data_IF_678617950426
#
_entry.id   IF_678617950426
#
_cell.length_a   1.000
_cell.length_b   1.000
_cell.length_c   1.000
_cell.angle_alpha   90.00
_cell.angle_beta   90.00
_cell.angle_gamma   90.00
#
_symmetry.space_group_name_H-M   'P 1'
#
loop_
_entity.id
_entity.type
_entity.pdbx_description
1 polymer ?
#
# COMPACT_ATOMS: atom_id res chain seq x y z
N UNK A 1 55.25 17.00 -16.09
CA UNK A 1 55.44 15.93 -14.73
C UNK A 1 54.51 15.23 -13.93
N UNK A 2 54.09 13.67 -14.77
CA UNK A 2 53.14 13.35 -13.86
C UNK A 2 53.76 12.14 -12.82
N UNK A 3 53.18 12.12 -11.52
CA UNK A 3 53.43 11.67 -10.64
C UNK A 3 53.33 9.95 -10.75
N UNK A 4 53.49 9.14 -11.06
CA UNK A 4 52.76 7.66 -10.91
C UNK A 4 53.01 7.04 -9.87
N UNK A 5 51.81 6.92 -9.50
CA UNK A 5 51.14 6.87 -7.76
C UNK A 5 51.85 5.34 -7.51
N UNK A 6 52.22 4.97 -6.39
CA UNK A 6 52.94 3.77 -5.70
C UNK A 6 51.79 2.86 -5.76
N UNK A 7 51.50 1.18 -5.59
CA UNK A 7 50.58 0.22 -5.69
C UNK A 7 50.19 0.72 -4.01
N UNK A 8 50.50 0.95 -2.96
CA UNK A 8 49.99 1.49 -1.41
C UNK A 8 49.59 2.43 -1.87
N UNK A 9 49.68 3.55 -2.34
CA UNK A 9 48.96 4.79 -2.47
C UNK A 9 47.71 4.78 -3.10
N UNK A 10 47.42 3.76 -4.06
CA UNK A 10 46.15 3.58 -5.31
C UNK A 10 45.78 2.59 -4.16
N UNK A 11 46.05 1.93 -3.42
CA UNK A 11 45.19 0.86 -2.28
C UNK A 11 44.69 2.11 -1.00
N UNK A 12 45.45 2.71 -0.54
CA UNK A 12 44.48 3.24 0.28
C UNK A 12 44.01 4.44 -0.31
N UNK A 13 44.20 5.26 -1.36
CA UNK A 13 42.92 5.93 -2.29
C UNK A 13 41.83 4.98 -1.87
N UNK A 14 41.71 3.59 -2.45
CA UNK A 14 40.90 2.95 -2.54
C UNK A 14 40.16 2.55 -1.43
N UNK A 15 41.06 2.36 -0.20
CA UNK A 15 40.15 2.08 0.90
C UNK A 15 39.64 3.20 2.04
N UNK A 16 40.13 4.47 1.71
CA UNK A 16 39.58 5.65 2.28
C UNK A 16 37.98 5.91 1.33
N UNK A 17 38.42 5.93 0.09
CA UNK A 17 37.05 6.14 -1.18
C UNK A 17 35.81 5.01 -0.62
N UNK A 18 36.25 4.08 -0.52
CA UNK A 18 35.36 2.76 0.25
C UNK A 18 34.65 3.25 1.64
N UNK A 19 35.50 3.42 2.53
CA UNK A 19 34.90 4.17 4.02
C UNK A 19 34.19 5.40 3.74
N UNK A 20 34.60 6.26 2.80
CA UNK A 20 33.67 7.51 2.55
C UNK A 20 32.38 7.03 2.19
N UNK A 21 32.02 6.62 0.73
CA UNK A 21 31.14 5.64 0.39
C UNK A 21 30.63 5.02 1.15
N UNK A 22 30.46 4.40 1.98
CA UNK A 22 29.79 3.39 3.27
C UNK A 22 29.09 4.58 4.01
N UNK A 23 30.04 5.39 4.80
CA UNK A 23 29.48 6.56 6.05
C UNK A 23 28.44 7.76 4.96
N UNK A 24 28.58 7.82 3.55
CA UNK A 24 27.76 8.72 3.36
C UNK A 24 26.36 8.02 3.01
N UNK A 25 26.61 6.65 2.60
CA UNK A 25 25.13 5.58 2.25
C UNK A 25 24.67 5.41 3.96
N UNK A 26 25.82 5.15 4.79
CA UNK A 26 24.19 5.71 6.48
C UNK A 26 23.54 6.34 6.49
N UNK A 27 24.42 7.66 6.10
CA UNK A 27 23.68 8.82 6.44
C UNK A 27 22.56 9.12 5.49
N UNK A 28 22.76 8.46 4.58
CA UNK A 28 21.48 8.61 3.59
C UNK A 28 20.25 7.40 4.04
N UNK A 29 20.64 6.12 4.40
CA UNK A 29 19.67 5.80 5.05
C UNK A 29 18.63 6.02 6.17
N UNK A 30 19.66 6.86 6.61
CA UNK A 30 18.82 7.49 8.22
C UNK A 30 18.30 8.76 7.89
N UNK A 31 18.71 9.49 6.91
CA UNK A 31 17.56 10.46 6.15
C UNK A 31 16.54 9.43 5.92
N UNK A 32 16.33 8.86 4.49
CA UNK A 32 15.36 8.10 4.00
C UNK A 32 14.38 7.63 5.50
N UNK A 33 15.13 7.30 6.25
CA UNK A 33 14.69 6.43 7.92
C UNK A 33 13.50 7.70 8.77
N UNK A 34 14.05 8.88 8.11
CA UNK A 34 13.65 9.82 8.95
C UNK A 34 12.41 10.21 8.53
N UNK A 35 12.32 10.25 6.74
CA UNK A 35 11.17 10.52 6.02
C UNK A 35 10.30 9.86 6.33
N UNK A 36 10.62 8.15 6.87
CA UNK A 36 9.15 7.02 7.11
C UNK A 36 8.74 7.20 8.28
N UNK A 37 9.54 7.87 9.22
CA UNK A 37 9.09 8.20 10.28
C UNK A 37 8.10 9.19 10.64
N UNK A 38 7.82 10.69 9.57
CA UNK A 38 7.19 11.87 9.70
C UNK A 38 6.04 11.58 8.82
N UNK A 39 6.40 10.50 7.93
CA UNK A 39 5.24 9.75 7.21
C UNK A 39 3.90 8.80 8.00
N UNK A 40 4.89 8.09 8.85
CA UNK A 40 3.85 6.92 9.86
C UNK A 40 3.26 7.89 10.90
N UNK A 41 4.06 9.00 11.36
CA UNK A 41 3.85 10.07 12.32
C UNK A 41 2.24 10.72 11.82
N UNK A 42 2.19 11.10 10.96
CA UNK A 42 1.56 12.00 9.91
C UNK A 42 0.30 11.07 10.12
N UNK A 43 0.17 9.95 9.32
CA UNK A 43 -0.51 8.52 8.83
C UNK A 43 -1.76 8.42 10.14
N UNK A 44 -1.03 8.31 11.65
CA UNK A 44 -1.31 7.90 12.58
C UNK A 44 -1.99 8.96 13.76
N UNK A 45 -1.92 10.18 12.75
CA UNK A 45 -2.43 11.38 12.89
C UNK A 45 -1.95 11.89 14.39
N UNK A 46 -0.52 11.75 14.66
CA UNK A 46 0.24 12.92 15.68
C UNK A 46 0.75 13.52 15.12
N UNK A 47 0.91 14.03 13.69
CA UNK A 47 1.41 15.16 12.98
C UNK A 47 0.35 15.67 12.16
N UNK A 48 -0.18 16.65 12.01
CA UNK A 48 -1.83 17.38 11.68
C UNK A 48 -0.61 17.76 9.98
N UNK A 49 0.25 18.44 9.99
CA UNK A 49 0.64 19.30 8.96
C UNK A 49 2.55 18.36 8.49
N UNK A 50 2.58 17.48 7.65
CA UNK A 50 3.50 16.81 7.13
C UNK A 50 4.43 18.06 6.58
N UNK A 51 3.96 18.89 5.62
CA UNK A 51 4.64 19.83 5.50
C UNK A 51 5.57 20.87 5.86
N UNK A 52 4.88 21.41 7.50
CA UNK A 52 5.35 21.79 8.61
C UNK A 52 6.66 20.97 8.99
N UNK A 53 6.57 19.85 9.25
CA UNK A 53 7.14 18.87 9.80
C UNK A 53 8.55 18.67 8.77
N UNK A 54 8.74 18.77 7.82
CA UNK A 54 9.61 18.41 6.57
C UNK A 54 10.36 19.75 6.30
N UNK A 55 9.53 20.89 6.17
CA UNK A 55 10.24 22.36 6.17
C UNK A 55 11.32 22.62 7.36
N UNK A 56 11.44 21.97 8.42
CA UNK A 56 12.63 21.84 9.99
C UNK A 56 13.90 21.38 9.25
N UNK A 57 14.05 20.96 8.00
CA UNK A 57 15.23 19.96 6.82
C UNK A 57 15.90 20.78 6.56
N UNK A 58 16.94 21.00 6.42
CA UNK A 58 17.87 21.42 5.05
C UNK A 58 17.99 20.94 3.94
N UNK A 59 17.52 22.19 2.59
CA UNK A 59 17.34 21.72 1.03
C UNK A 59 18.37 20.69 1.13
N UNK A 60 19.74 20.35 1.33
CA UNK A 60 20.34 19.69 1.12
C UNK A 60 20.47 18.03 1.58
N UNK A 61 19.33 17.58 2.40
CA UNK A 61 19.23 16.46 2.92
C UNK A 61 18.06 16.24 2.72
N UNK A 62 17.04 16.96 2.24
CA UNK A 62 15.70 17.23 2.18
C UNK A 62 15.02 15.59 0.86
N UNK A 63 16.05 15.54 -0.23
CA UNK A 63 15.38 15.00 -1.29
C UNK A 63 15.92 13.64 -0.64
N UNK A 64 16.73 12.98 0.15
CA UNK A 64 16.48 11.48 0.69
C UNK A 64 15.29 11.26 1.76
N UNK A 65 14.70 12.36 2.44
CA UNK A 65 13.61 12.39 3.55
C UNK A 65 12.65 12.25 2.47
N UNK A 66 12.32 13.17 1.53
CA UNK A 66 10.65 13.13 0.99
C UNK A 66 10.98 11.89 -0.03
N UNK A 67 11.77 11.24 -0.30
CA UNK A 67 12.00 9.82 -0.96
C UNK A 67 11.68 8.62 0.42
N UNK A 68 11.78 9.02 1.37
CA UNK A 68 11.25 7.83 2.42
C UNK A 68 10.12 8.07 3.01
N UNK A 69 9.13 9.56 2.85
CA UNK A 69 7.91 10.04 2.80
C UNK A 69 7.39 9.71 1.93
N UNK A 70 7.64 9.92 1.26
CA UNK A 70 6.60 8.49 -0.24
C UNK A 70 6.16 7.54 0.03
N UNK A 71 7.58 6.81 0.06
CA UNK A 71 7.47 5.45 0.13
C UNK A 71 6.56 4.68 1.32
N UNK A 72 6.70 5.41 2.47
CA UNK A 72 5.80 5.05 3.59
C UNK A 72 4.65 5.50 3.32
N UNK A 73 4.39 6.78 2.69
CA UNK A 73 2.51 7.30 2.34
C UNK A 73 2.19 5.99 0.92
N UNK A 74 3.20 5.78 0.19
CA UNK A 74 2.65 5.21 -1.07
C UNK A 74 1.95 4.01 -0.20
N UNK A 75 3.02 3.31 0.37
CA UNK A 75 2.68 2.05 1.17
C UNK A 75 1.32 1.48 2.51
N UNK A 76 0.97 2.68 2.69
CA UNK A 76 -0.67 2.90 3.24
C UNK A 76 -1.91 3.10 1.97
N UNK A 77 -1.63 3.41 0.56
CA UNK A 77 -2.64 3.27 0.01
C UNK A 77 -2.28 1.87 -0.74
N UNK A 78 -3.62 1.15 -0.22
CA UNK A 78 -3.83 -0.04 -0.46
C UNK A 78 -5.27 -0.46 -1.26
N UNK A 79 -5.78 -1.40 -1.75
CA UNK A 79 -7.33 -1.56 -1.82
C UNK A 79 -7.83 -2.11 -0.32
N UNK A 80 -8.92 -1.05 -0.32
CA UNK A 80 -9.76 -1.04 0.75
C UNK A 80 -10.18 -2.52 0.87
N UNK A 81 -9.81 -3.10 2.01
CA UNK A 81 -10.85 -4.33 2.54
C UNK A 81 -11.92 -3.84 3.19
N UNK A 82 -12.21 -2.36 4.32
CA UNK A 82 -13.23 -2.22 4.95
C UNK A 82 -12.71 -0.45 5.01
N UNK A 83 -13.84 0.24 5.77
CA UNK A 83 -13.83 1.50 5.75
C UNK A 83 -13.33 2.20 6.42
N UNK A 84 -12.75 1.18 7.25
CA UNK A 84 -11.65 2.32 8.36
C UNK A 84 -10.41 2.29 7.51
N UNK A 85 -10.23 1.52 6.72
CA UNK A 85 -8.59 1.87 5.80
C UNK A 85 -8.93 2.93 4.58
N UNK A 86 -9.86 3.46 4.41
CA UNK A 86 -10.47 4.44 3.85
C UNK A 86 -10.07 5.89 4.43
N UNK A 87 -10.30 6.09 5.87
CA UNK A 87 -9.25 7.06 6.09
C UNK A 87 -8.33 7.47 6.25
N UNK A 88 -7.12 6.21 6.37
CA UNK A 88 -5.92 6.53 6.83
C UNK A 88 -5.19 5.93 4.54
N UNK A 89 -6.36 5.69 4.03
CA UNK A 89 -5.95 5.86 2.35
C UNK A 89 -5.54 7.24 2.35
N UNK A 90 -6.93 8.17 2.40
CA UNK A 90 -6.89 8.98 1.65
C UNK A 90 -6.24 10.65 2.56
N UNK A 91 -5.80 10.10 4.19
CA UNK A 91 -4.75 10.92 4.70
C UNK A 91 -3.26 10.62 3.50
N UNK A 92 -3.11 9.21 3.78
CA UNK A 92 -1.79 9.16 2.43
C UNK A 92 -1.98 9.58 1.22
N UNK A 93 -2.93 9.93 0.29
CA UNK A 93 -3.01 10.72 -0.77
C UNK A 93 -3.02 12.08 -0.27
N UNK A 94 -3.18 12.82 0.78
CA UNK A 94 -3.10 14.01 1.08
C UNK A 94 -1.84 14.19 1.35
N UNK A 95 -0.72 13.38 2.07
CA UNK A 95 0.34 13.71 2.71
C UNK A 95 1.47 13.41 0.98
N UNK A 96 1.02 13.17 -0.05
CA UNK A 96 1.46 13.02 -1.02
C UNK A 96 1.33 13.93 -1.81
N UNK A 97 0.30 14.78 -2.16
CA UNK A 97 -0.07 16.11 -2.54
C UNK A 97 1.10 17.29 -2.02
N UNK A 98 0.93 17.12 -0.57
CA UNK A 98 1.71 18.29 0.04
C UNK A 98 3.35 17.82 -0.03
N UNK A 99 3.95 16.59 -0.41
CA UNK A 99 5.36 16.37 -0.74
C UNK A 99 5.24 16.83 -2.15
N UNK A 100 4.73 15.87 -2.93
CA UNK A 100 4.81 16.62 -4.23
C UNK A 100 4.41 17.19 -4.78
N UNK A 101 3.04 17.88 -4.70
CA UNK A 101 2.36 19.01 -5.48
C UNK A 101 1.62 18.27 -6.42
N UNK A 102 1.25 19.81 -7.53
CA UNK A 102 0.44 19.76 -8.58
C UNK A 102 0.72 18.21 -9.58
N UNK A 103 1.90 18.00 -9.83
CA UNK A 103 2.37 16.55 -10.17
C UNK A 103 1.37 15.53 -9.88
N UNK A 104 1.38 15.08 -8.35
CA UNK A 104 0.55 14.04 -7.86
C UNK A 104 -1.29 14.10 -7.95
N UNK A 105 -1.49 15.51 -8.26
CA UNK A 105 -2.90 15.81 -8.54
C UNK A 105 -3.87 15.30 -10.03
N UNK A 106 -2.82 15.06 -10.66
CA UNK A 106 -2.78 14.47 -11.64
C UNK A 106 -3.56 13.09 -11.83
N UNK A 107 -2.87 12.31 -10.79
CA UNK A 107 -3.10 10.78 -10.66
C UNK A 107 -4.01 10.21 -9.68
N UNK A 108 -3.71 10.81 -8.47
CA UNK A 108 -4.22 10.69 -7.54
C UNK A 108 -6.15 10.65 -7.23
N UNK A 109 -6.43 11.28 -8.31
CA UNK A 109 -8.08 11.27 -8.82
C UNK A 109 -8.29 9.79 -9.05
N UNK A 110 -7.35 9.52 -10.35
CA UNK A 110 -7.26 8.22 -11.25
C UNK A 110 -7.38 7.03 -9.73
N UNK A 111 -6.31 7.11 -8.99
CA UNK A 111 -6.34 6.39 -7.63
C UNK A 111 -7.40 6.34 -7.01
N UNK A 112 -8.09 7.16 -6.61
CA UNK A 112 -9.56 7.44 -5.95
C UNK A 112 -10.89 6.27 -7.14
N UNK A 113 -10.61 6.58 -8.08
CA UNK A 113 -12.12 6.10 -8.75
C UNK A 113 -11.63 5.01 -9.00
N UNK A 114 -9.76 4.34 -8.73
CA UNK A 114 -9.62 3.00 -9.12
C UNK A 114 -9.91 2.01 -8.13
N UNK A 115 -9.76 2.54 -6.59
CA UNK A 115 -9.72 2.25 -5.16
C UNK A 115 -11.60 2.29 -5.16
N UNK A 116 -12.80 3.02 -5.44
CA UNK A 116 -13.80 3.43 -5.66
C UNK A 116 -14.53 1.97 -6.42
N UNK A 117 -13.92 2.27 -7.84
CA UNK A 117 -14.47 0.68 -8.29
C UNK A 117 -14.30 -0.24 -8.14
N UNK A 118 -13.02 -0.76 -7.56
CA UNK A 118 -12.52 -2.41 -6.40
C UNK A 118 -13.67 -2.42 -5.70
N UNK A 119 -14.30 -1.38 -4.83
CA UNK A 119 -15.25 -1.83 -3.75
C UNK A 119 -16.40 -2.30 -4.34
N UNK A 120 -16.93 -1.69 -5.60
CA UNK A 120 -18.16 -1.84 -6.05
C UNK A 120 -17.77 -2.91 -7.00
N UNK A 121 -17.24 -3.35 -7.48
CA UNK A 121 -17.11 -4.84 -8.41
C UNK A 121 -16.63 -5.70 -7.53
N UNK A 122 -16.35 -5.60 -6.16
CA UNK A 122 -16.20 -6.79 -5.38
C UNK A 122 -17.23 -7.12 -4.66
N UNK A 123 -18.06 -6.12 -4.12
CA UNK A 123 -19.32 -6.07 -3.61
C UNK A 123 -20.76 -6.65 -4.55
N UNK A 124 -20.43 -6.17 -5.90
CA UNK A 124 -21.13 -6.84 -6.71
C UNK A 124 -20.57 -8.62 -7.51
N UNK A 125 -19.69 -8.88 -7.15
CA UNK A 125 -19.78 -9.80 -7.41
C UNK A 125 -19.64 -10.91 -6.19
N UNK A 126 -19.80 -10.66 -5.01
CA UNK A 126 -20.23 -11.04 -3.17
C UNK A 126 -21.68 -11.34 -3.57
N UNK A 127 -22.21 -10.36 -4.18
CA UNK A 127 -23.97 -10.43 -4.45
C UNK A 127 -24.29 -11.27 -5.61
N UNK A 128 -23.49 -10.90 -6.24
CA UNK A 128 -24.23 -12.25 -7.79
C UNK A 128 -23.16 -13.80 -7.27
N UNK A 129 -22.23 -14.19 -6.74
CA UNK A 129 -22.01 -15.00 -6.07
C UNK A 129 -23.17 -15.58 -5.36
N UNK A 130 -23.69 -15.04 -4.10
CA UNK A 130 -24.67 -15.13 -3.04
C UNK A 130 -26.20 -15.31 -3.67
N UNK A 131 -26.05 -14.68 -4.44
CA UNK A 131 -27.28 -15.31 -5.36
C UNK A 131 -27.60 -16.78 -6.20
N UNK A 132 -26.28 -17.01 -6.94
CA UNK A 132 -26.09 -18.27 -7.62
C UNK A 132 -26.13 -19.23 -6.30
N UNK A 133 -25.28 -19.26 -5.55
CA UNK A 133 -25.93 -20.31 -4.23
C UNK A 133 -26.73 -20.08 -3.01
N UNK A 134 -27.84 -19.36 -3.58
CA UNK A 134 -29.21 -18.98 -2.89
C UNK A 134 -30.00 -20.03 -3.35
N UNK A 135 -30.03 -20.31 -4.58
CA UNK A 135 -30.44 -21.61 -5.09
C UNK A 135 -30.32 -22.80 -4.55
N UNK A 136 -29.30 -23.11 -4.11
CA UNK A 136 -29.01 -24.51 -3.45
C UNK A 136 -28.71 -24.49 -2.18
N UNK A 137 -28.98 -23.43 -1.34
CA UNK A 137 -29.35 -23.31 0.04
C UNK A 137 -30.50 -24.32 0.80
N UNK A 138 -31.65 -24.55 -0.19
CA UNK A 138 -32.58 -24.75 0.48
C UNK A 138 -32.21 -26.68 0.47
N UNK A 139 -31.89 -27.49 -0.60
CA UNK A 139 -31.25 -28.74 0.05
C UNK A 139 -30.30 -28.65 0.83
N UNK A 140 -29.29 -27.70 1.32
CA UNK A 140 -28.48 -28.05 2.24
C UNK A 140 -29.05 -28.08 3.52
N UNK A 141 -29.95 -26.57 3.82
CA UNK A 141 -31.06 -26.68 4.97
C UNK A 141 -31.74 -28.39 4.92
N UNK A 142 -32.22 -28.36 4.10
CA UNK A 142 -33.29 -29.87 4.10
C UNK A 142 -32.00 -30.86 4.68
N UNK A 143 -30.92 -31.08 3.95
CA UNK A 143 -30.04 -31.99 5.00
C UNK A 143 -29.51 -31.78 6.05
N UNK A 144 -29.49 -30.60 6.50
CA UNK A 144 -28.85 -29.90 7.89
C UNK A 144 -30.00 -30.80 8.98
N UNK A 145 -31.77 -30.29 8.17
CA UNK A 145 -32.49 -30.45 9.07
C UNK A 145 -32.69 -31.99 9.60
N UNK A 146 -32.46 -32.63 8.62
CA UNK A 146 -32.51 -34.37 8.54
C UNK A 146 -31.11 -35.21 9.63
N UNK A 147 -30.26 -33.81 9.75
CA UNK A 147 -28.96 -34.45 10.80
C UNK A 147 -28.89 -33.97 11.77
N UNK A 148 -29.45 -32.52 11.99
CA UNK A 148 -29.45 -31.47 13.37
C UNK A 148 -30.87 -30.92 13.69
N UNK A 149 -31.25 -31.29 13.02
CA UNK A 149 -33.00 -30.28 13.48
C UNK A 149 -33.21 -29.07 12.41
N UNK A 150 -34.60 -28.66 11.99
CA UNK A 150 -34.71 -27.28 11.84
C UNK A 150 -33.87 -26.21 12.48
N UNK A 151 -33.99 -26.03 13.70
CA UNK A 151 -33.06 -25.26 14.20
C UNK A 151 -31.59 -24.30 13.79
N UNK A 152 -30.95 -25.97 13.51
CA UNK A 152 -29.41 -25.35 13.05
C UNK A 152 -30.09 -25.37 11.16
N UNK A 153 -30.65 -25.85 10.78
CA UNK A 153 -30.96 -25.56 9.23
C UNK A 153 -31.39 -23.74 9.03
N UNK A 154 -32.03 -23.02 9.90
CA UNK A 154 -32.50 -21.84 9.47
C UNK A 154 -31.21 -21.06 9.90
N UNK A 155 -30.20 -21.51 10.81
CA UNK A 155 -28.84 -20.82 11.20
C UNK A 155 -27.87 -20.92 9.95
N UNK A 156 -28.39 -21.39 8.75
CA UNK A 156 -27.18 -21.96 7.59
C UNK A 156 -27.33 -20.47 7.05
N UNK A 157 -26.40 -19.58 6.84
CA UNK A 157 -26.10 -18.59 5.83
C UNK A 157 -25.43 -19.15 4.38
N UNK A 158 -25.60 -18.70 3.14
CA UNK A 158 -24.76 -18.84 2.11
C UNK A 158 -23.59 -19.10 2.27
N UNK A 159 -22.92 -17.83 3.03
CA UNK A 159 -21.37 -17.31 2.86
C UNK A 159 -20.86 -18.25 4.14
N UNK A 160 -21.92 -19.04 4.53
CA UNK A 160 -21.11 -20.15 5.63
C UNK A 160 -20.72 -21.11 4.90
N UNK A 161 -21.24 -21.69 3.55
CA UNK A 161 -21.02 -22.85 2.78
C UNK A 161 -19.35 -23.04 2.55
N UNK A 162 -18.57 -23.84 2.90
CA UNK A 162 -17.56 -23.91 2.33
C UNK A 162 -17.20 -23.93 0.13
N UNK A 163 -18.03 -23.83 -0.29
CA UNK A 163 -17.47 -24.16 -1.47
C UNK A 163 -18.02 -22.46 -1.74
N UNK A 164 -18.94 -21.71 -1.35
CA UNK A 164 -19.03 -20.58 -1.47
C UNK A 164 -17.62 -19.55 -1.05
N UNK A 165 -16.70 -20.01 0.26
CA UNK A 165 -15.34 -19.59 0.41
C UNK A 165 -14.47 -19.79 -0.39
N UNK A 166 -14.85 -20.72 -0.92
CA UNK A 166 -14.00 -21.72 -2.26
C UNK A 166 -13.87 -20.68 -3.45
N UNK A 167 -14.76 -20.43 -3.83
CA UNK A 167 -15.34 -19.45 -4.88
C UNK A 167 -15.14 -18.43 -5.12
N UNK A 168 -15.78 -17.72 -3.22
CA UNK A 168 -15.17 -16.16 -3.62
C UNK A 168 -13.81 -16.11 -3.30
N UNK A 169 -13.00 -17.16 -2.58
CA UNK A 169 -11.45 -16.71 -2.60
C UNK A 169 -10.87 -16.54 -3.58
N UNK A 170 -11.35 -17.48 -4.61
CA UNK A 170 -10.39 -17.43 -6.00
C UNK A 170 -11.06 -16.38 -6.77
N UNK A 171 -12.13 -15.94 -6.79
CA UNK A 171 -12.83 -14.88 -7.55
C UNK A 171 -12.01 -13.36 -6.46
N UNK A 172 -11.97 -13.54 -5.30
CA UNK A 172 -11.30 -12.02 -4.67
C UNK A 172 -9.81 -11.96 -4.81
N UNK A 173 -9.38 -12.84 -4.83
CA UNK A 173 -7.92 -13.10 -5.25
C UNK A 173 -7.81 -12.69 -6.56
N UNK A 174 -8.42 -12.94 -7.87
CA UNK A 174 -8.19 -12.03 -9.58
C UNK A 174 -9.08 -11.20 -9.77
N UNK A 175 -9.42 -10.71 -8.69
CA UNK A 175 -10.28 -9.41 -8.12
C UNK A 175 -8.87 -8.36 -7.66
N UNK A 176 -8.41 -9.09 -7.10
CA UNK A 176 -7.33 -8.15 -6.19
C UNK A 176 -5.77 -7.85 -7.11
N UNK A 177 -5.51 -9.11 -7.97
CA UNK A 177 -4.71 -8.97 -8.89
C UNK A 177 -4.70 -8.18 -10.42
N UNK A 178 -5.49 -7.77 -10.78
CA UNK A 178 -5.96 -6.78 -11.62
C UNK A 178 -6.10 -5.42 -11.00
N UNK A 179 -6.58 -5.04 -9.94
CA UNK A 179 -6.62 -3.99 -9.58
C UNK A 179 -5.00 -3.73 -8.72
N UNK A 180 -4.78 -4.34 -7.99
CA UNK A 180 -3.32 -4.22 -7.28
C UNK A 180 -2.24 -3.40 -8.78
N UNK A 181 -2.15 -4.52 -9.71
CA UNK A 181 -1.44 -4.16 -11.08
C UNK A 181 -1.54 -2.86 -11.19
N UNK A 182 -2.88 -2.08 -11.28
CA UNK A 182 -2.75 -0.71 -11.77
C UNK A 182 -2.16 0.24 -10.83
N UNK A 183 -3.06 -0.31 -9.57
CA UNK A 183 -2.82 0.60 -8.77
C UNK A 183 -1.02 0.62 -8.21
N UNK A 184 -0.32 -0.55 -8.44
CA UNK A 184 1.29 -0.19 -8.75
C UNK A 184 1.49 0.32 -9.59
N UNK A 185 1.26 0.33 -10.82
CA UNK A 185 1.87 1.45 -11.69
C UNK A 185 1.46 3.31 -11.68
N UNK A 186 0.72 3.29 -10.96
CA UNK A 186 0.03 4.36 -10.68
C UNK A 186 1.39 5.08 -9.29
N UNK A 187 1.56 3.50 -8.61
CA UNK A 187 2.56 4.39 -7.83
C UNK A 187 4.11 4.16 -7.83
N UNK A 188 4.37 4.04 -8.99
CA UNK A 188 5.25 3.61 -9.41
C UNK A 188 5.58 5.11 -10.10
N UNK A 189 4.87 5.86 -10.98
CA UNK A 189 4.58 6.93 -11.46
C UNK A 189 4.40 8.09 -10.29
N UNK A 190 4.08 7.96 -9.55
CA UNK A 190 4.14 9.16 -8.20
C UNK A 190 5.58 9.22 -7.37
N UNK A 191 6.04 7.90 -7.05
CA UNK A 191 7.40 7.81 -7.17
C UNK A 191 8.89 8.30 -8.19
N UNK A 192 8.22 8.39 -9.38
CA UNK A 192 9.11 9.37 -10.14
C UNK A 192 9.21 10.70 -10.41
N UNK A 193 7.67 11.26 -10.20
CA UNK A 193 7.39 12.57 -10.16
C UNK A 193 8.05 13.05 -9.05
#
# INVERSE_FOLDING_TARGET
>A
MGEIKSALEIAMEKADRLGRTSREEIKKDERINTGRRLAARYINGETEDLKAALSEFEAAVLPDILNGATDALLRNIVLPRDKDQLSTIRRAMKGIVDIKGSPANQVLPQMEDLLSAFEQTRDHYRDQLKAQFQGRLGEVQQAVAMQYGSEAASSVDVEALPEFQQEWTRLSGELNDQFEQKLDEMKVYIRRI
#
